data_IF_367258887429
#
_entry.id   IF_367258887429
#
_cell.length_a   1.000
_cell.length_b   1.000
_cell.length_c   1.000
_cell.angle_alpha   90.00
_cell.angle_beta   90.00
_cell.angle_gamma   90.00
#
_symmetry.space_group_name_H-M   'P 1'
#
loop_
_entity.id
_entity.type
_entity.pdbx_description
1 polymer ?
#
# COMPACT_ATOMS: atom_id res chain seq x y z
N UNK A 1 1.60 -15.94 -26.55
CA UNK A 1 3.44 -16.02 -26.60
C UNK A 1 3.44 -15.76 -25.15
N UNK A 2 3.99 -16.60 -24.54
CA UNK A 2 4.35 -17.47 -23.19
C UNK A 2 5.34 -16.00 -22.67
N UNK A 3 5.15 -15.04 -21.91
CA UNK A 3 5.55 -13.81 -21.41
C UNK A 3 6.51 -14.92 -20.50
N UNK A 4 8.23 -14.55 -20.43
CA UNK A 4 8.93 -15.22 -19.66
C UNK A 4 8.86 -14.54 -18.16
N UNK A 5 8.62 -15.41 -17.14
CA UNK A 5 8.24 -15.10 -15.34
C UNK A 5 9.96 -14.77 -15.20
N UNK A 6 10.30 -12.87 -14.80
CA UNK A 6 11.09 -12.71 -14.46
C UNK A 6 11.55 -12.46 -13.03
N UNK A 7 10.51 -12.75 -12.29
CA UNK A 7 10.08 -12.49 -11.24
C UNK A 7 9.42 -14.04 -10.22
N UNK A 8 10.29 -15.18 -10.30
CA UNK A 8 9.60 -16.69 -9.91
C UNK A 8 9.75 -16.65 -8.12
N UNK A 9 8.90 -17.17 -7.13
CA UNK A 9 8.66 -17.07 -6.01
C UNK A 9 8.70 -18.51 -5.30
N UNK A 10 9.77 -18.33 -4.61
CA UNK A 10 9.17 -19.73 -3.65
C UNK A 10 9.48 -18.97 -2.10
N UNK A 11 7.70 -19.24 -1.46
CA UNK A 11 8.23 -19.51 -0.33
C UNK A 11 8.48 -20.15 0.61
N UNK A 12 8.78 -19.67 1.63
CA UNK A 12 9.32 -20.46 2.91
C UNK A 12 7.91 -21.19 3.52
N UNK A 13 8.05 -22.16 4.57
CA UNK A 13 6.97 -22.76 5.44
C UNK A 13 6.15 -21.41 6.21
N UNK A 14 6.73 -20.74 6.97
CA UNK A 14 6.04 -19.65 7.07
C UNK A 14 5.61 -18.44 6.55
N UNK A 15 6.46 -18.02 5.48
CA UNK A 15 5.56 -16.79 4.78
C UNK A 15 4.32 -18.18 3.94
N UNK A 16 4.28 -19.37 3.65
CA UNK A 16 3.25 -19.83 2.98
C UNK A 16 2.50 -19.96 4.30
N UNK A 17 2.92 -20.60 5.14
CA UNK A 17 1.13 -20.65 6.43
C UNK A 17 0.40 -19.19 6.40
N UNK A 18 1.55 -18.03 6.67
CA UNK A 18 0.85 -16.77 6.52
C UNK A 18 -0.47 -16.98 6.04
N UNK A 19 0.60 -16.45 4.13
CA UNK A 19 -0.92 -16.88 3.13
C UNK A 19 -1.84 -17.62 3.59
N UNK A 20 -1.89 -18.86 4.03
CA UNK A 20 -2.56 -19.92 3.94
C UNK A 20 -4.04 -19.23 5.26
N UNK A 21 -3.33 -18.68 6.27
CA UNK A 21 -3.84 -18.25 7.33
C UNK A 21 -5.27 -16.80 6.84
N UNK A 22 -4.43 -16.25 5.75
CA UNK A 22 -4.89 -15.15 5.49
C UNK A 22 -6.04 -15.57 4.23
N UNK A 23 -5.69 -16.79 3.32
CA UNK A 23 -6.69 -17.66 2.64
C UNK A 23 -7.85 -17.87 3.15
N UNK A 24 -8.34 -18.15 4.20
CA UNK A 24 -8.87 -18.95 5.09
C UNK A 24 -9.89 -17.71 5.36
N UNK A 25 -9.29 -16.55 5.55
CA UNK A 25 -10.38 -15.39 6.23
C UNK A 25 -11.99 -14.67 5.15
N UNK A 26 -11.97 -15.77 4.66
CA UNK A 26 -12.99 -16.10 3.53
C UNK A 26 -14.49 -16.91 4.20
N UNK A 27 -13.93 -17.81 4.99
CA UNK A 27 -14.74 -18.83 5.56
C UNK A 27 -14.77 -18.87 7.19
N UNK A 28 -15.28 -17.54 8.11
CA UNK A 28 -15.56 -18.25 9.59
C UNK A 28 -15.36 -17.52 10.61
N UNK A 29 -14.04 -16.64 10.75
CA UNK A 29 -14.07 -15.58 12.02
C UNK A 29 -13.43 -14.64 12.00
N UNK A 30 -12.49 -14.31 11.06
CA UNK A 30 -11.76 -13.36 10.87
C UNK A 30 -12.19 -11.97 9.57
N UNK A 31 -12.50 -10.51 10.00
CA UNK A 31 -12.61 -9.83 8.96
C UNK A 31 -11.48 -9.39 8.25
N UNK A 32 -10.94 -10.39 7.20
CA UNK A 32 -10.12 -9.92 6.30
C UNK A 32 -10.86 -9.37 5.23
N UNK A 33 -10.10 -8.22 4.87
CA UNK A 33 -10.48 -8.11 3.26
C UNK A 33 -9.73 -8.53 2.40
N UNK A 34 -11.18 -8.75 1.03
CA UNK A 34 -11.06 -9.64 0.10
C UNK A 34 -10.54 -9.53 -0.66
N UNK A 35 -9.34 -8.15 -0.83
CA UNK A 35 -8.32 -8.44 -1.86
C UNK A 35 -6.95 -9.05 -1.54
N UNK A 36 -6.98 -8.93 -0.01
CA UNK A 36 -5.75 -9.32 0.71
C UNK A 36 -6.37 -10.92 0.68
N UNK A 37 -7.35 -11.58 0.31
CA UNK A 37 -7.83 -12.74 0.49
C UNK A 37 -7.87 -13.58 -0.93
N UNK A 38 -7.85 -12.48 -2.18
CA UNK A 38 -7.14 -12.95 -3.06
C UNK A 38 -6.03 -13.40 -3.69
N UNK A 39 -5.09 -11.88 -3.11
CA UNK A 39 -3.31 -12.05 -3.47
C UNK A 39 -2.82 -13.28 -2.52
N UNK A 40 -3.71 -13.49 -1.65
CA UNK A 40 -2.88 -14.80 -0.59
C UNK A 40 -3.07 -15.92 -1.67
N UNK A 41 -4.40 -16.03 -1.92
CA UNK A 41 -4.76 -17.46 -2.83
C UNK A 41 -4.21 -17.82 -4.12
N UNK A 42 -4.04 -16.33 -4.88
CA UNK A 42 -2.51 -16.22 -5.90
C UNK A 42 -1.34 -16.36 -5.57
N UNK A 43 -0.49 -15.79 -4.48
CA UNK A 43 0.27 -16.33 -4.15
C UNK A 43 0.74 -17.56 -4.01
N UNK A 44 -0.38 -18.29 -3.36
CA UNK A 44 0.54 -19.61 -2.56
C UNK A 44 -0.01 -20.46 -4.32
N UNK A 45 -0.65 -20.22 -5.25
CA UNK A 45 -0.78 -20.55 -6.95
C UNK A 45 0.74 -20.55 -7.65
N UNK A 46 1.17 -19.16 -6.90
CA UNK A 46 2.41 -19.14 -7.99
C UNK A 46 3.44 -19.40 -7.51
N UNK A 47 3.67 -20.15 -5.87
CA UNK A 47 5.08 -20.66 -4.98
C UNK A 47 5.50 -21.97 -6.01
N UNK A 48 6.63 -21.87 -6.39
CA UNK A 48 7.15 -22.73 -6.90
C UNK A 48 8.18 -23.49 -5.92
N UNK A 49 7.70 -23.55 -4.35
CA UNK A 49 8.94 -24.00 -4.14
C UNK A 49 8.41 -25.35 -3.93
N UNK A 50 9.18 -26.49 -3.70
CA UNK A 50 8.34 -27.94 -3.56
C UNK A 50 7.67 -27.86 -3.17
N UNK A 51 6.93 -27.80 -2.08
CA UNK A 51 5.54 -27.72 -1.30
C UNK A 51 4.29 -26.52 -2.27
N UNK A 52 4.90 -25.92 -3.10
CA UNK A 52 4.44 -24.92 -4.31
C UNK A 52 4.28 -25.79 -5.41
N UNK A 53 2.21 -25.88 -6.17
CA UNK A 53 1.53 -25.80 -7.44
C UNK A 53 2.00 -25.35 -8.56
N UNK A 54 2.88 -24.09 -8.72
CA UNK A 54 3.62 -23.45 -9.73
C UNK A 54 2.91 -23.04 -10.65
N UNK A 55 1.47 -22.94 -10.74
CA UNK A 55 0.69 -22.36 -11.59
C UNK A 55 1.48 -21.92 -12.67
N UNK A 56 0.80 -21.39 -13.93
CA UNK A 56 0.81 -20.60 -14.88
C UNK A 56 -0.09 -19.39 -14.87
N UNK A 57 0.95 -18.30 -15.38
CA UNK A 57 0.26 -16.85 -14.68
C UNK A 57 -1.68 -16.82 -15.41
N UNK A 58 -1.61 -17.88 -16.55
CA UNK A 58 -2.72 -17.31 -17.35
C UNK A 58 -3.88 -18.44 -16.57
N UNK A 59 -3.45 -19.80 -16.11
CA UNK A 59 -4.63 -20.02 -15.01
C UNK A 59 -5.02 -19.60 -13.67
N UNK A 60 -3.97 -18.70 -13.31
CA UNK A 60 -4.14 -18.07 -12.17
C UNK A 60 -4.60 -16.58 -12.02
N UNK A 61 -4.68 -16.17 -13.32
CA UNK A 61 -5.34 -14.77 -14.34
C UNK A 61 -6.93 -15.44 -13.79
N UNK A 62 -7.24 -16.62 -14.41
CA UNK A 62 -8.68 -16.99 -14.86
C UNK A 62 -9.48 -17.50 -13.22
N UNK A 63 -8.36 -18.55 -12.38
CA UNK A 63 -9.17 -19.19 -11.22
C UNK A 63 -9.62 -17.82 -10.27
N UNK A 64 -8.75 -16.49 -10.44
CA UNK A 64 -9.18 -15.59 -9.30
C UNK A 64 -9.34 -14.13 -10.10
N UNK A 65 -10.11 -14.13 -10.92
CA UNK A 65 -10.71 -13.09 -11.25
C UNK A 65 -9.19 -12.00 -11.50
N UNK A 66 -8.23 -11.95 -11.83
CA UNK A 66 -6.80 -11.39 -12.28
C UNK A 66 -6.61 -11.01 -13.13
N UNK A 67 -5.30 -10.20 -13.61
CA UNK A 67 -4.79 -10.21 -15.07
C UNK A 67 -3.07 -10.89 -14.95
N UNK A 68 -2.68 -11.36 -15.92
CA UNK A 68 -1.17 -11.47 -15.69
C UNK A 68 -0.18 -10.41 -15.49
N UNK A 69 -0.56 -9.46 -15.97
CA UNK A 69 -0.17 -8.24 -15.52
C UNK A 69 -0.04 -7.79 -13.97
N UNK A 70 -1.16 -8.36 -13.59
CA UNK A 70 -1.43 -8.02 -11.86
C UNK A 70 -0.77 -9.02 -10.99
N UNK A 71 -0.82 -10.37 -11.41
CA UNK A 71 0.01 -11.02 -11.05
C UNK A 71 1.73 -10.83 -11.15
N UNK A 72 1.91 -10.61 -12.49
CA UNK A 72 3.54 -9.85 -13.04
C UNK A 72 4.17 -9.03 -11.67
N UNK A 73 2.95 -8.00 -11.55
CA UNK A 73 3.21 -6.84 -10.48
C UNK A 73 3.46 -7.26 -9.11
N UNK A 74 2.66 -7.97 -8.84
CA UNK A 74 2.86 -8.56 -7.21
C UNK A 74 3.80 -9.98 -6.88
N UNK A 75 4.32 -10.61 -7.92
CA UNK A 75 5.55 -11.24 -7.88
C UNK A 75 6.64 -10.32 -7.65
N UNK A 76 7.15 -9.55 -8.59
CA UNK A 76 7.77 -8.23 -8.29
C UNK A 76 7.68 -7.93 -6.78
N UNK A 77 6.80 -6.90 -6.47
CA UNK A 77 6.60 -6.82 -5.69
C UNK A 77 6.75 -8.05 -4.35
N UNK A 78 6.63 -8.62 -4.28
CA UNK A 78 7.29 -9.79 -3.23
C UNK A 78 8.81 -10.44 -3.66
N UNK A 79 9.28 -10.37 -4.68
CA UNK A 79 10.40 -10.10 -4.94
C UNK A 79 11.68 -9.09 -4.66
N UNK A 80 11.14 -7.84 -4.58
CA UNK A 80 11.52 -6.87 -4.32
C UNK A 80 10.84 -6.50 -2.88
N UNK A 81 10.26 -6.41 -1.98
CA UNK A 81 9.91 -6.05 -0.82
C UNK A 81 9.56 -7.21 0.45
N UNK A 82 9.23 -8.11 -0.31
CA UNK A 82 9.13 -9.85 0.56
C UNK A 82 7.79 -10.32 0.79
N UNK A 83 7.49 -11.29 0.27
CA UNK A 83 6.12 -11.97 -0.01
C UNK A 83 5.15 -11.50 0.64
N UNK A 84 5.20 -11.25 1.93
CA UNK A 84 4.04 -11.13 3.14
C UNK A 84 3.67 -8.99 2.85
N UNK A 85 4.76 -8.28 2.22
CA UNK A 85 4.33 -6.91 1.36
C UNK A 85 3.01 -7.28 0.71
N UNK A 86 2.76 -8.19 0.11
CA UNK A 86 1.31 -7.96 -0.74
C UNK A 86 -0.10 -8.34 0.13
N UNK A 87 0.09 -8.34 1.66
CA UNK A 87 -0.86 -8.48 2.59
C UNK A 87 -0.95 -6.97 3.00
N UNK A 88 -0.19 -5.93 2.46
CA UNK A 88 -0.29 -4.52 3.06
C UNK A 88 -0.35 -3.69 2.14
N UNK A 89 -1.10 -2.74 2.07
CA UNK A 89 -1.32 -1.59 1.45
C UNK A 89 -0.08 -0.99 1.47
N UNK A 90 0.29 -0.26 0.08
CA UNK A 90 1.46 0.16 -0.01
C UNK A 90 1.59 2.07 0.93
N UNK A 91 2.46 1.92 2.00
CA UNK A 91 2.58 3.29 2.76
C UNK A 91 2.85 4.17 2.06
N UNK A 92 1.80 5.42 2.44
CA UNK A 92 2.13 6.63 2.00
C UNK A 92 3.39 7.67 2.99
N UNK A 93 4.43 7.55 1.88
CA UNK A 93 5.58 8.46 3.01
C UNK A 93 4.88 10.10 2.82
N UNK A 94 3.92 10.32 1.77
CA UNK A 94 3.49 12.17 2.20
C UNK A 94 1.92 12.10 1.68
N UNK A 95 1.31 13.07 2.05
CA UNK A 95 0.05 13.25 2.18
C UNK A 95 0.02 12.97 0.55
N UNK A 96 -1.23 12.71 -0.12
CA UNK A 96 -1.75 13.03 -1.37
C UNK A 96 -2.29 14.04 -1.66
N UNK A 97 -2.12 15.55 -0.81
CA UNK A 97 -2.25 16.87 -1.49
C UNK A 97 -1.30 17.38 -0.60
N UNK A 98 -0.10 18.14 -1.17
CA UNK A 98 0.83 18.64 -0.64
C UNK A 98 0.32 20.48 0.48
N UNK A 99 1.08 20.32 1.23
CA UNK A 99 0.22 21.21 2.46
C UNK A 99 0.46 22.68 1.45
N UNK A 100 -0.36 23.51 2.08
CA UNK A 100 -0.59 24.73 0.86
C UNK A 100 0.71 25.60 2.00
N UNK A 101 0.94 25.73 3.17
CA UNK A 101 2.16 25.84 3.66
C UNK A 101 2.87 24.90 4.19
N UNK A 102 3.80 25.08 3.61
CA UNK A 102 5.02 24.55 4.14
C UNK A 102 5.73 25.07 5.17
N UNK A 103 6.73 24.08 5.29
CA UNK A 103 7.64 23.93 7.10
C UNK A 103 7.73 25.79 7.58
N UNK A 104 8.81 26.61 6.51
CA UNK A 104 8.71 28.14 6.54
C UNK A 104 7.85 29.04 6.97
N UNK A 105 6.98 28.85 5.85
CA UNK A 105 5.87 29.55 5.74
C UNK A 105 4.54 29.07 7.08
N UNK A 106 4.73 28.05 7.92
CA UNK A 106 4.33 27.95 8.91
C UNK A 106 4.59 28.47 10.27
N UNK A 107 6.33 28.41 9.90
CA UNK A 107 7.16 29.05 11.27
C UNK A 107 6.72 30.67 11.02
N UNK A 108 6.87 31.47 9.37
CA UNK A 108 6.40 32.66 9.82
C UNK A 108 5.06 32.77 9.95
N UNK A 109 3.82 32.20 9.75
CA UNK A 109 2.78 32.18 10.51
C UNK A 109 2.46 31.88 11.37
N UNK A 110 3.23 30.96 12.71
CA UNK A 110 3.55 31.16 13.90
C UNK A 110 3.75 32.54 14.49
N UNK A 111 5.35 33.18 14.18
CA UNK A 111 5.64 34.21 14.59
C UNK A 111 4.55 35.62 14.19
N UNK A 112 3.93 35.61 13.46
CA UNK A 112 3.04 36.77 13.05
C UNK A 112 1.88 36.35 13.80
N UNK A 113 1.18 35.51 14.02
CA UNK A 113 0.14 35.00 14.86
C UNK A 113 0.66 35.66 16.67
N UNK A 114 2.11 35.02 17.20
CA UNK A 114 2.08 35.37 18.68
C UNK A 114 2.78 36.84 18.46
N UNK A 115 2.64 37.97 17.78
CA UNK A 115 3.25 39.38 17.41
C UNK A 115 1.62 40.05 18.03
N UNK A 116 2.27 41.22 18.08
CA UNK A 116 0.71 42.04 18.80
C UNK A 116 0.06 42.54 16.98
N UNK A 117 -1.21 42.24 17.39
CA UNK A 117 -2.04 42.71 16.54
C UNK A 117 -2.14 43.95 15.77
N UNK A 118 -2.19 44.88 14.49
CA UNK A 118 -2.63 45.82 14.13
C UNK A 118 -3.61 46.69 14.76
N UNK A 119 -3.03 48.45 15.14
CA UNK A 119 -3.55 49.09 15.94
C UNK A 119 -5.43 49.20 15.46
N UNK A 120 -5.66 49.01 16.70
CA UNK A 120 -7.49 48.81 16.59
C UNK A 120 -7.94 47.83 16.06
N UNK A 121 -7.13 46.67 16.09
CA UNK A 121 -7.85 45.28 16.60
C UNK A 121 -6.74 44.78 17.79
N UNK A 122 -8.00 43.60 18.39
CA UNK A 122 -7.90 43.02 19.40
C UNK A 122 -7.13 41.51 19.18
N UNK A 123 -7.01 41.29 18.25
CA UNK A 123 -6.75 39.92 17.99
C UNK A 123 -6.41 39.85 16.19
N UNK A 124 -5.37 38.80 15.79
CA UNK A 124 -5.37 38.80 14.33
C UNK A 124 -6.53 37.66 13.89
N UNK A 125 -6.97 38.15 12.68
CA UNK A 125 -8.07 37.24 11.78
C UNK A 125 -7.17 36.49 10.70
N UNK A 126 -7.78 35.60 10.07
CA UNK A 126 -7.35 34.79 9.00
C UNK A 126 -7.13 35.50 7.74
N UNK A 127 -7.85 36.22 7.75
CA UNK A 127 -7.57 37.33 6.57
C UNK A 127 -6.28 38.09 6.70
N UNK A 128 -6.10 38.84 7.97
CA UNK A 128 -4.75 39.07 8.13
C UNK A 128 -3.79 38.66 7.88
N UNK A 129 -3.84 37.08 8.34
CA UNK A 129 -2.44 36.36 8.63
C UNK A 129 -2.60 35.91 7.22
N UNK A 130 -3.93 35.91 6.16
CA UNK A 130 -3.04 35.68 4.73
C UNK A 130 -2.70 36.34 4.04
N UNK A 131 -2.74 38.08 4.70
CA UNK A 131 -2.60 38.91 3.66
C UNK A 131 -0.87 39.35 4.14
N UNK A 132 -0.72 38.77 4.96
CA UNK A 132 0.86 38.79 5.57
C UNK A 132 1.90 37.87 5.35
N UNK A 133 1.54 36.66 5.03
CA UNK A 133 1.97 35.61 4.59
C UNK A 133 2.90 35.53 3.15
#
# INVERSE_FOLDING_TARGET
>A
MSNRKIYRIKLTGEEREAFIQVAKGIRGQLKIAAWKVQRANAMLMCDESKDGPAWSDESIAEAFGTTTRSLENWRKQAALQGPLSLLERKERHTSPTAPILDGDKEARLTKIACSTPPNGRSRWTLQMLADEL
#
